data_IF_152944983856
#
_entry.id   IF_152944983856
#
_cell.length_a   1.000
_cell.length_b   1.000
_cell.length_c   1.000
_cell.angle_alpha   90.00
_cell.angle_beta   90.00
_cell.angle_gamma   90.00
#
_symmetry.space_group_name_H-M   'P 1'
#
loop_
_entity.id
_entity.type
_entity.pdbx_description
1 polymer ?
#
# COMPACT_ATOMS: atom_id res chain seq x y z
N UNK A 1 -54.60 10.99 34.54
CA UNK A 1 -53.98 10.04 34.13
C UNK A 1 -53.27 10.35 32.65
N UNK A 2 -51.92 11.00 32.75
CA UNK A 2 -51.34 11.21 31.26
C UNK A 2 -50.56 9.62 30.82
N UNK A 3 -50.62 10.19 29.76
CA UNK A 3 -49.60 8.94 28.86
C UNK A 3 -48.32 9.12 28.73
N UNK A 4 -47.83 7.78 28.99
CA UNK A 4 -46.14 8.06 28.51
C UNK A 4 -45.88 8.61 27.04
N UNK A 5 -45.05 9.58 26.40
CA UNK A 5 -44.87 10.06 25.19
C UNK A 5 -43.69 9.09 24.59
N UNK A 6 -43.96 7.96 23.93
CA UNK A 6 -43.00 7.27 23.39
C UNK A 6 -42.21 8.01 22.42
N UNK A 7 -40.68 8.10 23.11
CA UNK A 7 -39.52 8.48 22.47
C UNK A 7 -38.81 7.58 21.23
N UNK A 8 -39.02 8.04 20.27
CA UNK A 8 -38.72 6.93 18.89
C UNK A 8 -37.03 7.32 18.90
N UNK A 9 -36.39 6.72 18.86
CA UNK A 9 -34.96 6.48 18.77
C UNK A 9 -34.69 7.02 17.53
N UNK A 10 -34.75 8.06 16.82
CA UNK A 10 -33.55 8.31 15.61
C UNK A 10 -32.85 7.04 15.27
N UNK A 11 -32.99 6.29 14.41
CA UNK A 11 -31.93 5.48 13.83
C UNK A 11 -30.75 6.45 12.87
N UNK A 12 -29.85 6.45 13.60
CA UNK A 12 -28.74 7.80 12.71
C UNK A 12 -28.48 6.25 11.59
N UNK A 13 -28.17 6.91 10.72
CA UNK A 13 -28.26 6.09 9.00
C UNK A 13 -27.03 6.38 9.03
N UNK A 14 -26.73 5.15 8.63
CA UNK A 14 -25.24 4.42 8.31
C UNK A 14 -24.69 5.35 7.49
N UNK A 15 -23.55 5.84 7.12
CA UNK A 15 -22.82 6.54 6.36
C UNK A 15 -22.62 5.88 5.58
N UNK A 16 -22.99 6.51 4.12
CA UNK A 16 -22.76 6.02 2.61
C UNK A 16 -21.52 5.26 2.40
N UNK A 17 -21.53 3.65 2.49
CA UNK A 17 -19.98 3.72 2.48
C UNK A 17 -19.61 4.24 0.69
N UNK A 18 -18.11 4.80 1.07
CA UNK A 18 -17.33 4.95 -0.43
C UNK A 18 -17.04 3.36 -1.38
N UNK A 19 -17.76 3.82 -2.69
CA UNK A 19 -17.24 2.74 -3.12
C UNK A 19 -15.29 3.00 -4.07
N UNK A 20 -15.01 1.69 -3.04
CA UNK A 20 -13.72 1.58 -3.08
C UNK A 20 -13.35 0.93 -4.42
N UNK A 21 -12.74 1.02 -5.68
CA UNK A 21 -11.94 0.34 -7.06
C UNK A 21 -11.09 -0.49 -6.17
N UNK A 22 -11.17 -1.81 -6.74
CA UNK A 22 -9.92 -3.18 -6.12
C UNK A 22 -9.40 -3.56 -7.81
N UNK A 23 -8.62 -3.20 -7.92
CA UNK A 23 -8.33 -3.28 -9.62
C UNK A 23 -6.85 -3.70 -9.62
N UNK A 24 -6.08 -3.61 -8.10
CA UNK A 24 -4.62 -4.14 -8.20
C UNK A 24 -4.12 -5.44 -9.03
N UNK A 25 -3.52 -5.16 -9.92
CA UNK A 25 -3.20 -6.63 -11.35
C UNK A 25 -2.33 -7.22 -10.34
N UNK A 26 -2.17 -9.35 -10.56
CA UNK A 26 -1.36 -9.34 -10.15
C UNK A 26 0.18 -9.08 -11.12
N UNK A 27 1.16 -8.81 -10.49
CA UNK A 27 2.51 -8.85 -11.07
C UNK A 27 2.95 -10.00 -12.15
N UNK A 28 2.93 -9.42 -13.61
CA UNK A 28 3.77 -10.05 -14.47
C UNK A 28 5.33 -10.57 -14.24
N UNK A 29 5.60 -11.65 -14.63
CA UNK A 29 6.97 -12.26 -15.09
C UNK A 29 8.22 -12.17 -13.68
N UNK A 30 7.20 -12.14 -12.67
CA UNK A 30 7.70 -12.61 -11.26
C UNK A 30 8.44 -13.48 -10.77
N UNK A 31 8.85 -14.83 -12.53
CA UNK A 31 10.38 -15.91 -11.84
C UNK A 31 10.88 -15.10 -11.90
N UNK A 32 11.53 -14.09 -12.54
CA UNK A 32 13.03 -13.66 -12.27
C UNK A 32 13.13 -12.66 -11.68
N UNK A 33 12.31 -11.95 -10.49
CA UNK A 33 12.58 -11.20 -9.52
C UNK A 33 13.50 -11.64 -8.86
N UNK A 34 14.67 -11.04 -8.31
CA UNK A 34 15.54 -11.52 -7.31
C UNK A 34 14.43 -11.70 -5.80
N UNK A 35 14.98 -12.98 -5.19
CA UNK A 35 14.27 -13.25 -3.57
C UNK A 35 14.47 -12.86 -2.81
N UNK A 36 14.03 -13.06 -1.24
CA UNK A 36 14.48 -13.09 -0.05
C UNK A 36 15.52 -13.34 0.29
N UNK A 37 15.94 -14.63 -0.54
CA UNK A 37 17.17 -15.90 -0.94
C UNK A 37 18.21 -14.87 -1.33
N UNK A 38 17.90 -14.16 -2.32
CA UNK A 38 19.09 -13.23 -3.30
C UNK A 38 19.76 -12.09 -2.59
N UNK A 39 18.08 -11.63 -1.59
CA UNK A 39 18.77 -10.35 -0.73
C UNK A 39 19.64 -10.83 0.31
N UNK A 40 19.38 -11.92 1.07
CA UNK A 40 19.91 -12.47 2.08
C UNK A 40 21.81 -12.95 1.65
N UNK A 41 21.68 -13.70 0.40
CA UNK A 41 23.14 -13.96 0.03
C UNK A 41 24.06 -12.41 -0.20
N UNK A 42 23.47 -11.23 -0.81
CA UNK A 42 24.26 -10.10 -0.98
C UNK A 42 23.64 -9.36 0.17
N UNK A 43 23.77 -9.55 1.26
CA UNK A 43 23.82 -9.27 2.78
C UNK A 43 22.87 -8.01 2.89
N UNK A 44 22.10 -8.06 1.84
CA UNK A 44 20.84 -6.83 2.33
C UNK A 44 20.19 -7.15 3.39
N UNK A 45 19.56 -8.36 3.15
CA UNK A 45 18.71 -8.95 4.46
C UNK A 45 18.84 -9.88 5.05
N UNK A 46 18.87 -9.96 6.50
CA UNK A 46 19.68 -10.92 7.80
C UNK A 46 18.84 -12.17 8.07
N UNK A 47 19.28 -12.78 6.80
CA UNK A 47 18.62 -14.07 6.95
C UNK A 47 18.91 -15.01 8.18
N UNK A 48 19.75 -14.64 9.15
CA UNK A 48 20.51 -15.34 10.51
C UNK A 48 19.57 -14.68 11.98
N UNK A 49 19.51 -14.02 11.30
CA UNK A 49 19.18 -12.60 12.38
C UNK A 49 17.60 -12.85 13.68
N UNK A 50 18.34 -13.06 14.44
CA UNK A 50 17.31 -13.14 15.32
C UNK A 50 15.78 -12.71 15.24
N UNK A 51 14.65 -12.73 14.52
CA UNK A 51 13.54 -11.73 14.72
C UNK A 51 12.97 -11.94 15.69
N UNK A 52 12.66 -10.21 16.44
CA UNK A 52 12.11 -9.94 17.59
C UNK A 52 10.38 -10.21 17.58
N UNK A 53 9.55 -10.20 18.53
CA UNK A 53 8.73 -10.94 18.60
C UNK A 53 7.57 -9.89 18.21
N UNK A 54 7.68 -8.75 18.03
CA UNK A 54 7.11 -7.80 17.49
C UNK A 54 7.61 -6.59 16.95
N UNK A 55 7.32 -6.23 16.11
CA UNK A 55 8.05 -4.69 15.29
C UNK A 55 6.80 -3.62 14.94
N UNK A 56 7.08 -2.39 15.46
CA UNK A 56 5.84 -1.66 14.87
C UNK A 56 6.74 -0.56 14.20
N UNK A 57 6.62 -0.41 13.20
CA UNK A 57 7.07 1.27 12.18
C UNK A 57 6.11 1.87 11.83
N UNK A 58 4.81 2.51 12.67
CA UNK A 58 4.60 3.30 12.58
C UNK A 58 4.89 5.07 13.10
N UNK A 59 4.73 5.79 12.57
CA UNK A 59 5.18 7.06 13.15
C UNK A 59 4.73 8.13 12.93
N UNK A 60 4.53 9.45 14.44
CA UNK A 60 3.42 10.16 14.23
C UNK A 60 3.46 11.27 12.58
N UNK A 61 4.54 11.10 11.98
CA UNK A 61 4.67 11.94 10.88
C UNK A 61 4.25 11.23 9.96
N UNK A 62 3.67 9.98 10.22
CA UNK A 62 3.36 9.37 8.82
C UNK A 62 2.31 8.64 8.05
N UNK A 63 1.25 10.07 7.94
CA UNK A 63 -0.34 10.43 8.23
C UNK A 63 -0.77 9.42 6.98
N UNK A 64 -1.87 8.51 7.87
CA UNK A 64 -2.79 8.00 6.60
C UNK A 64 -3.70 8.67 5.92
N UNK A 65 -3.78 8.66 4.85
CA UNK A 65 -4.35 9.17 3.28
C UNK A 65 -5.63 8.56 2.96
N UNK A 66 -6.46 9.10 1.90
CA UNK A 66 -7.77 8.27 1.06
C UNK A 66 -7.29 8.71 -0.35
N UNK A 67 -7.22 7.25 -0.89
CA UNK A 67 -6.83 7.13 -1.84
C UNK A 67 -8.56 7.61 -3.14
N UNK A 68 -9.23 7.88 -2.48
CA UNK A 68 -11.39 8.06 -2.74
C UNK A 68 -11.33 6.83 -3.55
N UNK A 69 -12.41 7.06 -4.58
CA UNK A 69 -12.88 6.02 -5.12
C UNK A 69 -11.83 6.06 -6.89
N UNK A 70 -10.55 5.54 -6.58
CA UNK A 70 -9.82 6.05 -7.99
C UNK A 70 -8.90 3.86 -7.45
N UNK A 71 -8.87 3.70 -9.36
CA UNK A 71 -7.87 2.21 -8.82
C UNK A 71 -6.11 3.15 -8.21
N UNK A 72 -6.00 3.96 -7.99
CA UNK A 72 -4.98 4.22 -7.55
C UNK A 72 -3.77 3.64 -6.50
N UNK A 73 -4.38 2.15 -5.97
CA UNK A 73 -3.76 2.00 -4.39
C UNK A 73 -2.69 1.46 -4.79
N UNK A 74 -2.10 1.24 -5.94
CA UNK A 74 -0.34 0.85 -6.21
C UNK A 74 -0.01 1.89 -5.71
N UNK A 75 -0.64 3.28 -6.41
CA UNK A 75 -0.17 4.71 -6.48
C UNK A 75 0.36 4.69 -4.51
N UNK A 76 -0.44 4.95 -4.40
CA UNK A 76 -0.74 5.07 -2.71
C UNK A 76 0.17 4.17 -2.04
N UNK A 77 0.12 2.49 -1.84
CA UNK A 77 1.27 1.86 -1.07
C UNK A 77 2.74 2.31 -1.77
N UNK A 78 2.91 2.46 -2.83
CA UNK A 78 4.15 2.73 -3.50
C UNK A 78 4.95 3.91 -2.55
N UNK A 79 3.85 5.05 -2.97
CA UNK A 79 4.26 6.35 -2.86
C UNK A 79 4.48 7.24 -1.05
N UNK A 80 3.14 7.13 -0.95
CA UNK A 80 3.30 7.48 0.39
C UNK A 80 3.48 6.13 1.73
N UNK A 81 3.29 4.86 1.06
CA UNK A 81 3.81 4.11 2.36
C UNK A 81 5.19 3.75 2.12
N UNK A 82 5.51 2.63 0.94
CA UNK A 82 6.87 2.02 0.59
C UNK A 82 8.06 3.55 0.72
N UNK A 83 7.95 3.74 -0.46
CA UNK A 83 8.86 5.06 -0.29
C UNK A 83 9.17 5.67 0.54
N UNK A 84 7.74 6.42 1.01
CA UNK A 84 7.71 7.50 1.52
C UNK A 84 9.35 7.40 2.92
N UNK A 85 8.55 6.75 3.43
CA UNK A 85 9.69 5.74 4.63
C UNK A 85 10.90 5.42 4.45
N UNK A 86 10.64 5.01 3.50
CA UNK A 86 12.09 4.78 3.16
C UNK A 86 13.26 6.23 2.67
N UNK A 87 12.72 6.60 1.89
CA UNK A 87 13.44 7.98 2.02
C UNK A 87 13.53 8.67 3.11
N UNK A 88 12.46 9.26 3.96
CA UNK A 88 12.43 9.33 5.21
C UNK A 88 13.51 8.94 6.34
N UNK A 89 14.07 8.04 6.22
CA UNK A 89 14.71 7.25 7.32
C UNK A 89 16.13 7.40 6.32
N UNK A 90 16.21 7.52 4.96
CA UNK A 90 17.58 7.73 4.69
C UNK A 90 18.09 8.95 4.26
N UNK A 91 17.12 10.14 4.92
CA UNK A 91 17.63 11.61 4.67
C UNK A 91 17.33 11.93 2.85
N UNK A 92 16.59 11.37 2.17
CA UNK A 92 16.17 11.83 0.94
C UNK A 92 15.05 12.68 1.18
N UNK A 93 14.51 12.17 1.88
CA UNK A 93 13.50 13.37 2.17
C UNK A 93 12.98 13.72 3.65
N UNK A 94 12.08 14.82 3.77
CA UNK A 94 11.54 15.17 5.55
C UNK A 94 10.81 14.26 5.60
N UNK A 95 10.24 14.79 6.70
CA UNK A 95 9.15 13.85 7.35
C UNK A 95 7.38 14.91 6.99
N UNK A 96 7.81 16.58 6.90
CA UNK A 96 6.85 17.16 5.87
C UNK A 96 6.63 16.53 4.61
N UNK A 97 7.66 15.97 3.87
CA UNK A 97 7.78 15.53 2.39
C UNK A 97 6.42 14.72 1.80
N UNK A 98 5.60 14.95 0.91
CA UNK A 98 5.29 13.71 0.30
C UNK A 98 5.72 13.49 -1.14
N UNK A 99 5.42 12.10 -1.42
CA UNK A 99 5.66 11.63 -2.75
C UNK A 99 4.13 11.63 -3.42
N UNK A 100 4.29 11.89 -4.81
CA UNK A 100 3.57 12.27 -5.60
C UNK A 100 2.93 10.64 -6.10
N UNK A 101 1.60 9.78 -5.34
CA UNK A 101 0.53 8.66 -5.78
C UNK A 101 0.23 8.27 -7.06
N UNK A 102 -0.27 10.36 -7.70
CA UNK A 102 -0.40 10.24 -8.90
C UNK A 102 0.63 10.10 -9.90
N UNK A 103 1.93 10.35 -9.68
CA UNK A 103 3.03 9.62 -10.88
C UNK A 103 3.21 8.55 -10.31
N UNK A 104 3.08 7.64 -9.30
CA UNK A 104 3.81 6.39 -9.66
C UNK A 104 2.73 5.61 -9.91
N UNK A 105 1.62 6.13 -9.49
CA UNK A 105 0.13 5.24 -10.39
C UNK A 105 0.03 5.35 -12.21
N UNK A 106 0.30 6.59 -12.65
CA UNK A 106 0.17 6.95 -13.81
C UNK A 106 1.05 6.24 -14.74
N UNK A 107 2.94 7.25 -14.19
CA UNK A 107 3.74 6.49 -14.54
C UNK A 107 3.97 4.85 -14.80
N UNK A 108 3.27 3.87 -14.11
CA UNK A 108 2.98 2.70 -13.37
C UNK A 108 2.16 2.20 -14.39
N UNK A 109 1.34 2.61 -14.86
CA UNK A 109 0.16 2.37 -16.46
C UNK A 109 0.36 2.75 -17.82
N UNK A 110 1.45 3.70 -17.64
CA UNK A 110 2.15 4.03 -18.91
C UNK A 110 3.56 3.13 -19.55
N UNK A 111 3.70 2.09 -18.45
CA UNK A 111 4.63 0.95 -18.66
C UNK A 111 4.46 -0.53 -18.08
N UNK A 112 3.22 -0.70 -18.01
CA UNK A 112 2.53 -1.58 -17.76
C UNK A 112 1.91 -2.21 -18.59
N UNK A 113 1.99 -4.11 -18.73
CA UNK A 113 1.62 -4.77 -19.67
C UNK A 113 0.39 -4.63 -20.52
N UNK A 114 -0.62 -4.40 -19.30
CA UNK A 114 -2.07 -4.86 -18.86
C UNK A 114 -2.53 -3.23 -20.44
N UNK A 115 -3.50 -3.95 -21.63
CA UNK A 115 -3.91 -3.06 -22.27
C UNK A 115 -4.75 -1.89 -21.93
N UNK A 116 -5.17 -1.26 -21.42
CA UNK A 116 -6.27 -0.36 -21.55
C UNK A 116 -7.29 0.35 -22.30
N UNK A 117 -8.63 0.26 -22.48
CA UNK A 117 -8.90 0.86 -23.67
C UNK A 117 -9.27 1.98 -23.43
N UNK A 118 -9.35 2.85 -24.26
CA UNK A 118 -9.42 4.48 -24.55
C UNK A 118 -11.25 4.53 -23.92
N UNK A 119 -11.58 3.92 -23.65
CA UNK A 119 -13.41 4.10 -23.20
C UNK A 119 -13.70 4.13 -22.02
N UNK A 120 -12.47 3.59 -21.13
CA UNK A 120 -12.17 3.42 -20.03
C UNK A 120 -11.61 4.63 -19.18
N UNK A 121 -12.40 5.40 -18.09
CA UNK A 121 -12.07 6.60 -17.19
C UNK A 121 -10.11 5.99 -16.55
N UNK A 122 -9.53 5.92 -16.47
CA UNK A 122 -8.10 6.09 -16.17
C UNK A 122 -8.10 5.59 -14.83
N UNK A 123 -9.04 6.89 -13.96
CA UNK A 123 -9.40 6.85 -13.06
C UNK A 123 -9.90 5.73 -11.70
N UNK A 124 -10.22 4.58 -12.73
CA UNK A 124 -10.61 3.12 -12.65
C UNK A 124 -9.60 2.28 -12.76
N UNK A 125 -8.36 2.31 -13.37
CA UNK A 125 -7.61 1.55 -13.98
C UNK A 125 -6.56 1.15 -12.53
N UNK A 126 -6.11 -0.22 -12.69
CA UNK A 126 -4.99 -0.69 -11.60
C UNK A 126 -4.12 -0.97 -12.48
N UNK A 127 -2.69 -1.10 -11.53
CA UNK A 127 -1.97 -1.85 -11.95
C UNK A 127 -1.00 -2.89 -11.46
N UNK A 128 -0.30 -3.24 -11.60
CA UNK A 128 0.81 -3.98 -9.88
C UNK A 128 1.77 -3.64 -9.51
N UNK A 129 2.29 -4.69 -8.12
CA UNK A 129 2.92 -3.94 -7.12
C UNK A 129 4.29 -4.07 -8.09
N UNK A 130 4.90 -4.73 -8.70
CA UNK A 130 6.19 -4.71 -9.69
C UNK A 130 6.22 -3.45 -10.99
N UNK A 131 5.24 -3.36 -11.66
CA UNK A 131 5.66 -2.18 -12.39
C UNK A 131 5.73 -1.06 -11.45
N UNK A 132 5.38 -0.68 -10.21
CA UNK A 132 6.13 0.53 -9.74
C UNK A 132 6.90 0.65 -9.18
N UNK A 133 7.30 -0.84 -8.49
CA UNK A 133 9.31 -0.98 -8.56
C UNK A 133 9.87 -0.39 -9.80
N UNK A 134 9.78 -1.00 -10.79
CA UNK A 134 10.02 -0.99 -11.79
C UNK A 134 9.98 1.24 -12.25
N UNK A 135 9.11 1.67 -12.04
CA UNK A 135 8.85 2.78 -12.44
C UNK A 135 9.94 3.56 -10.92
N UNK A 136 9.97 3.09 -9.81
CA UNK A 136 11.23 3.75 -9.02
C UNK A 136 12.07 3.37 -9.26
N UNK A 137 12.62 2.34 -9.37
CA UNK A 137 14.01 1.82 -9.80
C UNK A 137 14.38 2.73 -11.56
N UNK A 138 13.28 2.70 -12.19
CA UNK A 138 13.91 3.29 -13.67
C UNK A 138 13.93 4.88 -13.29
N UNK A 139 12.99 5.36 -13.33
CA UNK A 139 12.85 6.86 -13.34
C UNK A 139 12.76 7.19 -11.80
N UNK A 140 12.74 6.65 -10.73
CA UNK A 140 12.50 7.68 -9.35
C UNK A 140 11.22 8.30 -9.06
N UNK A 141 10.82 8.79 -7.84
CA UNK A 141 9.71 9.15 -7.49
C UNK A 141 9.92 10.72 -7.55
N UNK A 142 8.65 11.58 -7.84
CA UNK A 142 8.44 12.82 -7.73
C UNK A 142 7.92 13.43 -6.42
N UNK A 143 7.91 14.65 -5.53
CA UNK A 143 7.11 15.43 -4.66
C UNK A 143 5.76 15.88 -5.03
N UNK A 144 4.79 15.22 -3.94
CA UNK A 144 3.37 15.75 -4.71
C UNK A 144 2.69 16.85 -4.64
N UNK A 145 4.44 18.07 -4.64
CA UNK A 145 4.44 18.82 -4.65
C UNK A 145 4.30 19.67 -6.23
N UNK A 146 4.92 18.35 -7.24
CA UNK A 146 5.24 18.82 -8.21
C UNK A 146 3.78 17.80 -9.34
N UNK A 147 2.91 16.98 -8.74
CA UNK A 147 2.15 16.61 -9.46
C UNK A 147 1.05 15.74 -8.42
N UNK A 148 0.57 17.18 -7.92
CA UNK A 148 -0.65 16.49 -6.33
C UNK A 148 -1.53 15.62 -7.12
N UNK A 149 -2.24 14.47 -6.32
CA UNK A 149 -2.74 13.57 -6.60
C UNK A 149 -4.45 14.28 -6.71
N UNK A 150 -4.77 15.11 -6.09
CA UNK A 150 -5.96 15.93 -5.97
C UNK A 150 -6.33 16.90 -7.22
N UNK A 151 -5.72 17.01 -7.68
CA UNK A 151 -6.03 18.55 -8.83
C UNK A 151 -6.23 18.22 -10.15
N UNK A 152 -5.39 17.12 -10.41
CA UNK A 152 -5.53 16.89 -11.58
C UNK A 152 -4.55 17.58 -12.99
N UNK A 153 -4.01 18.30 -11.95
CA UNK A 153 -2.74 19.20 -12.95
C UNK A 153 -1.59 18.84 -13.03
N UNK A 154 -1.48 18.80 -14.61
CA UNK A 154 -0.18 18.02 -15.47
C UNK A 154 0.99 19.50 -14.52
N UNK A 155 2.28 18.82 -14.50
CA UNK A 155 3.51 19.26 -14.57
C UNK A 155 3.88 20.38 -15.16
N UNK A 156 3.12 22.12 -15.22
CA UNK A 156 3.69 23.14 -15.74
C UNK A 156 5.00 23.13 -16.59
N UNK A 157 6.22 22.60 -15.22
CA UNK A 157 7.70 23.36 -16.13
C UNK A 157 8.25 22.27 -17.27
N UNK A 158 9.46 22.24 -17.65
CA UNK A 158 9.85 21.09 -18.13
C UNK A 158 9.91 19.43 -17.96
N UNK A 159 10.02 18.71 -19.05
CA UNK A 159 9.39 17.23 -18.85
C UNK A 159 11.15 16.96 -18.12
N UNK A 160 12.64 17.39 -19.04
CA UNK A 160 13.87 16.94 -18.64
C UNK A 160 13.87 17.42 -17.12
N UNK A 161 13.54 18.68 -16.35
CA UNK A 161 13.41 18.98 -14.88
C UNK A 161 12.15 18.06 -13.90
N UNK A 162 10.81 17.84 -14.83
CA UNK A 162 10.44 16.74 -13.83
C UNK A 162 11.10 15.43 -13.35
N UNK A 163 11.61 14.67 -14.69
CA UNK A 163 12.55 13.41 -14.96
C UNK A 163 13.47 13.34 -13.96
N UNK A 164 14.08 14.71 -14.04
CA UNK A 164 15.76 14.90 -13.06
C UNK A 164 15.31 14.97 -11.85
N UNK A 165 14.13 15.64 -11.61
CA UNK A 165 13.46 15.50 -9.91
C UNK A 165 13.42 14.52 -9.64
N UNK A 166 12.74 13.84 -10.50
CA UNK A 166 12.25 12.17 -10.38
C UNK A 166 13.91 11.17 -9.84
N UNK A 167 14.46 11.35 -10.67
CA UNK A 167 15.42 10.62 -10.64
C UNK A 167 16.29 10.42 -9.34
N UNK A 168 16.38 12.12 -8.47
CA UNK A 168 17.07 12.28 -7.16
C UNK A 168 16.15 10.70 -6.26
N UNK A 169 15.56 9.86 -6.66
CA UNK A 169 14.49 9.57 -5.46
C UNK A 169 14.48 8.34 -5.73
N UNK A 170 15.63 7.48 -6.85
CA UNK A 170 15.65 6.06 -7.02
C UNK A 170 15.62 5.10 -5.96
N UNK A 171 14.99 4.05 -5.85
CA UNK A 171 15.38 2.97 -5.73
C UNK A 171 17.00 1.71 -6.16
N UNK A 172 17.02 1.50 -5.52
CA UNK A 172 18.30 1.22 -5.65
C UNK A 172 18.34 -1.00 -5.96
N UNK A 173 17.12 -1.21 -5.93
CA UNK A 173 16.78 -2.70 -6.08
C UNK A 173 15.32 -3.07 -4.86
N UNK A 174 14.36 -3.65 -5.38
CA UNK A 174 13.44 -4.28 -5.10
C UNK A 174 13.23 -6.27 -5.03
N UNK A 175 13.14 -6.86 -4.24
CA UNK A 175 13.02 -7.96 -3.73
C UNK A 175 11.34 -8.54 -3.79
N UNK A 176 10.87 -9.16 -4.75
CA UNK A 176 10.15 -10.48 -4.00
C UNK A 176 10.14 -11.37 -2.93
N UNK A 177 9.21 -11.09 -1.80
CA UNK A 177 9.56 -11.54 -0.41
C UNK A 177 8.78 -13.26 -0.78
N UNK A 178 7.96 -13.32 -1.99
CA UNK A 178 6.73 -14.58 -1.96
C UNK A 178 5.60 -14.20 -1.02
N UNK A 179 5.24 -15.38 -0.79
CA UNK A 179 4.55 -15.68 0.61
C UNK A 179 4.87 -16.21 2.12
N UNK A 180 6.03 -15.92 2.08
CA UNK A 180 6.55 -16.56 3.50
C UNK A 180 6.47 -15.58 3.94
N UNK A 181 5.52 -15.77 5.40
CA UNK A 181 5.23 -14.80 6.32
C UNK A 181 6.48 -14.64 7.26
N UNK A 182 7.38 -15.37 7.45
CA UNK A 182 8.75 -15.40 8.57
C UNK A 182 9.73 -14.68 7.58
N UNK A 183 9.82 -14.54 6.17
CA UNK A 183 10.60 -13.56 5.49
C UNK A 183 9.89 -12.46 5.48
N UNK A 184 8.68 -12.22 5.60
CA UNK A 184 7.71 -11.02 5.53
C UNK A 184 8.05 -9.91 7.10
N UNK A 185 8.25 -10.63 8.43
CA UNK A 185 8.72 -10.59 9.63
C UNK A 185 10.64 -10.25 9.89
N UNK A 186 11.31 -10.67 8.99
CA UNK A 186 12.68 -10.87 8.86
C UNK A 186 12.87 -9.39 8.54
N UNK A 187 11.91 -9.31 7.16
CA UNK A 187 12.37 -8.21 6.31
C UNK A 187 11.42 -6.60 7.17
N UNK A 188 10.59 -6.71 8.04
CA UNK A 188 9.97 -5.63 8.61
C UNK A 188 10.88 -5.30 9.83
N UNK A 189 11.39 -6.58 10.21
CA UNK A 189 12.44 -6.21 11.84
C UNK A 189 13.36 -5.46 11.29
N UNK A 190 14.21 -6.10 10.21
CA UNK A 190 15.45 -5.14 9.74
C UNK A 190 15.86 -4.29 8.78
N UNK A 191 14.48 -4.44 7.51
CA UNK A 191 14.85 -3.60 6.73
C UNK A 191 13.72 -2.75 6.22
N UNK A 192 12.40 -2.44 6.87
CA UNK A 192 11.41 -1.43 6.58
C UNK A 192 9.94 -2.14 6.49
N UNK A 193 9.22 -1.42 5.95
CA UNK A 193 8.05 -1.60 5.52
C UNK A 193 7.75 -2.29 4.13
N UNK A 194 6.95 -3.64 3.93
CA UNK A 194 6.62 -4.29 2.53
C UNK A 194 5.60 -3.92 1.69
N UNK A 195 5.53 -3.51 0.48
CA UNK A 195 4.34 -3.61 0.15
C UNK A 195 3.80 -4.68 -0.18
N UNK A 196 2.22 -5.02 -0.61
CA UNK A 196 2.07 -6.14 -0.24
C UNK A 196 0.78 -6.21 -1.60
N UNK A 197 0.62 -7.18 -1.97
CA UNK A 197 -1.28 -7.11 -2.80
C UNK A 197 -2.04 -8.40 -1.94
N UNK A 198 -3.22 -8.22 -1.93
CA UNK A 198 -4.09 -9.17 -1.05
C UNK A 198 -5.50 -8.90 -2.53
N UNK A 199 -6.03 -9.99 -1.91
CA UNK A 199 -7.28 -10.41 -2.52
C UNK A 199 -8.46 -9.81 -1.52
N UNK A 200 -9.02 -8.71 -1.74
CA UNK A 200 -10.20 -8.00 -0.79
C UNK A 200 -11.67 -8.93 -0.82
N UNK A 201 -11.94 -8.95 0.79
CA UNK A 201 -12.85 -9.73 0.84
C UNK A 201 -14.33 -8.93 1.69
N UNK A 202 -15.05 -9.02 2.02
CA UNK A 202 -16.19 -8.53 2.98
C UNK A 202 -15.65 -8.36 4.10
N UNK A 203 -14.68 -8.64 4.86
CA UNK A 203 -14.06 -8.85 6.29
C UNK A 203 -13.83 -6.86 6.21
N UNK A 204 -12.76 -6.57 5.45
CA UNK A 204 -12.68 -5.00 4.77
C UNK A 204 -13.89 -4.35 4.89
N UNK A 205 -15.31 -4.51 4.72
CA UNK A 205 -16.27 -3.50 5.31
C UNK A 205 -15.99 -3.28 6.53
N UNK A 206 -16.23 -4.36 7.03
CA UNK A 206 -17.21 -4.47 8.94
C UNK A 206 -15.16 -3.98 9.54
N UNK A 207 -14.31 -3.75 8.92
CA UNK A 207 -12.89 -3.50 9.77
C UNK A 207 -12.95 -2.47 10.78
N UNK A 208 -13.89 -1.02 10.29
CA UNK A 208 -13.74 -0.13 11.25
C UNK A 208 -14.93 -0.27 12.57
N UNK A 209 -15.47 -1.78 12.88
CA UNK A 209 -16.38 -2.13 13.68
C UNK A 209 -15.55 -3.07 14.35
N UNK A 210 -14.88 -3.96 14.15
CA UNK A 210 -13.88 -4.53 14.69
C UNK A 210 -12.32 -4.00 15.37
N UNK A 211 -12.00 -2.88 15.06
CA UNK A 211 -10.98 -2.40 15.53
C UNK A 211 -9.87 -2.65 14.65
N UNK A 212 -10.32 -3.04 13.38
CA UNK A 212 -9.33 -3.15 12.31
C UNK A 212 -8.94 -4.60 12.43
N UNK A 213 -9.43 -5.29 13.07
CA UNK A 213 -9.26 -6.90 12.89
C UNK A 213 -9.71 -7.42 11.77
N UNK A 214 -8.55 -8.50 11.35
CA UNK A 214 -9.02 -8.96 9.80
C UNK A 214 -8.62 -11.00 9.96
N UNK A 215 -9.35 -11.12 10.87
CA UNK A 215 -9.38 -12.76 11.54
C UNK A 215 -9.10 -14.28 10.71
N UNK A 216 -10.28 -13.93 9.94
CA UNK A 216 -10.74 -15.01 8.80
C UNK A 216 -10.96 -14.97 7.01
N UNK A 217 -10.25 -14.89 6.67
CA UNK A 217 -10.57 -14.77 5.13
C UNK A 217 -11.89 -15.79 4.69
N UNK A 218 -12.54 -14.99 3.67
CA UNK A 218 -13.43 -15.17 2.95
C UNK A 218 -13.79 -15.22 1.49
N UNK A 219 -13.15 -16.46 0.99
CA UNK A 219 -12.57 -16.41 -0.92
C UNK A 219 -13.94 -16.32 -1.38
N UNK A 220 -15.35 -16.69 -0.81
CA UNK A 220 -16.41 -16.50 -1.59
C UNK A 220 -17.04 -15.19 -1.75
N UNK A 221 -16.19 -14.38 -0.76
CA UNK A 221 -16.61 -12.66 -0.79
C UNK A 221 -15.68 -11.70 -1.15
N UNK A 222 -15.02 -12.29 -1.79
CA UNK A 222 -13.83 -11.69 -2.42
C UNK A 222 -14.19 -10.57 -3.63
N UNK A 223 -13.47 -9.34 -3.41
CA UNK A 223 -14.11 -8.26 -4.33
C UNK A 223 -13.17 -7.79 -5.40
N UNK A 224 -11.66 -7.85 -5.05
CA UNK A 224 -10.84 -7.80 -6.55
C UNK A 224 -9.53 -7.64 -5.38
N UNK A 225 -8.65 -7.24 -6.06
CA UNK A 225 -7.15 -6.99 -6.06
C UNK A 225 -7.14 -5.47 -4.97
N UNK A 226 -6.06 -5.76 -3.94
CA UNK A 226 -5.77 -4.14 -3.67
C UNK A 226 -4.51 -4.22 -3.14
N UNK A 227 -3.53 -2.75 -2.93
CA UNK A 227 -2.20 -3.16 -2.78
C UNK A 227 -2.47 -2.52 -1.24
N UNK A 228 -1.39 -2.27 -0.17
CA UNK A 228 -1.21 -1.61 1.19
C UNK A 228 0.68 -2.10 1.51
N UNK A 229 0.42 -1.47 2.55
CA UNK A 229 2.13 -1.82 3.04
C UNK A 229 1.78 -2.48 4.65
N UNK A 230 2.72 -3.49 4.33
CA UNK A 230 2.60 -3.80 6.33
C UNK A 230 3.74 -2.94 6.87
N UNK A 231 3.56 -2.33 7.79
CA UNK A 231 4.37 -1.61 8.43
C UNK A 231 4.61 -1.90 9.99
N UNK A 232 4.83 -3.53 10.28
CA UNK A 232 5.13 -4.24 11.06
C UNK A 232 3.98 -5.43 11.70
N UNK A 233 4.39 -5.77 12.94
CA UNK A 233 3.90 -6.65 13.15
C UNK A 233 4.15 -7.40 14.34
N UNK A 234 2.46 -8.64 15.14
CA UNK A 234 3.20 -8.79 16.63
C UNK A 234 3.06 -10.14 16.87
N UNK A 235 3.02 -11.38 17.84
CA UNK A 235 3.16 -12.29 17.77
C UNK A 235 2.31 -13.04 16.84
N UNK A 236 1.10 -12.58 16.95
CA UNK A 236 0.35 -13.59 15.62
C UNK A 236 -0.57 -12.79 14.84
N UNK A 237 -0.70 -11.39 14.18
CA UNK A 237 -0.78 -10.31 13.30
C UNK A 237 0.15 -9.63 12.82
N UNK A 238 -0.28 -9.03 11.47
CA UNK A 238 0.77 -8.00 10.42
C UNK A 238 -0.39 -6.68 11.04
N UNK A 239 0.25 -5.41 11.01
CA UNK A 239 -0.02 -4.20 10.88
C UNK A 239 0.16 -3.83 9.01
N UNK A 240 -1.09 -3.89 9.20
CA UNK A 240 -1.65 -2.95 7.13
C UNK A 240 -1.89 -1.83 7.91
N UNK A 241 -0.94 -1.02 6.47
CA UNK A 241 -1.28 0.30 6.63
C UNK A 241 -1.83 0.31 5.29
N UNK A 242 -3.33 0.65 5.14
CA UNK A 242 -4.23 1.13 4.41
C UNK A 242 -4.66 3.36 3.51
N UNK A 243 -4.98 3.02 2.54
CA UNK A 243 -5.30 4.09 1.79
C UNK A 243 -6.55 4.34 1.55
N UNK A 244 -7.52 4.34 2.68
CA UNK A 244 -8.91 4.69 2.91
C UNK A 244 -9.29 5.59 3.79
N UNK A 245 -8.76 6.35 4.02
CA UNK A 245 -8.56 7.45 5.49
C UNK A 245 -8.95 7.09 6.65
N UNK A 246 -8.82 7.92 7.57
CA UNK A 246 -8.43 7.53 9.18
C UNK A 246 -9.53 6.94 9.49
N UNK A 247 -10.85 7.25 8.89
CA UNK A 247 -12.09 6.19 9.60
C UNK A 247 -12.44 5.13 9.22
N UNK A 248 -11.36 4.32 8.41
CA UNK A 248 -11.26 2.44 7.96
C UNK A 248 -10.37 2.17 8.98
N UNK A 249 -10.98 0.86 9.33
CA UNK A 249 -9.84 0.10 10.38
C UNK A 249 -9.89 1.15 11.49
N UNK A 250 -8.48 0.94 12.19
CA UNK A 250 -8.37 1.49 13.48
C UNK A 250 -7.25 2.54 13.01
N UNK A 251 -7.76 4.04 12.70
CA UNK A 251 -7.53 5.07 12.10
C UNK A 251 -6.64 4.93 11.04
N UNK A 252 -7.15 4.28 10.17
CA UNK A 252 -6.28 3.78 8.90
C UNK A 252 -5.44 2.24 8.80
N UNK A 253 -5.47 1.84 9.59
CA UNK A 253 -4.87 0.42 9.95
C UNK A 253 -5.51 -0.67 10.37
N UNK A 254 -5.00 -1.76 9.58
CA UNK A 254 -5.82 -2.66 10.64
C UNK A 254 -4.84 -4.07 10.78
N UNK A 255 -5.25 -4.89 11.32
CA UNK A 255 -4.40 -5.95 12.28
C UNK A 255 -5.16 -7.42 11.35
N UNK A 256 -4.18 -7.82 10.23
CA UNK A 256 -4.44 -9.36 9.84
C UNK A 256 -3.91 -10.52 10.95
N UNK A 257 -4.66 -11.43 11.00
CA UNK A 257 -3.91 -12.04 11.42
C UNK A 257 -3.22 -13.59 10.75
N UNK A 258 -2.15 -13.81 10.87
CA UNK A 258 -1.02 -14.89 10.34
C UNK A 258 -2.30 -15.93 9.21
N UNK A 259 -3.02 -16.47 9.61
CA UNK A 259 -4.17 -17.32 8.83
C UNK A 259 -4.62 -16.31 7.85
N UNK A 260 -5.08 -15.53 8.45
CA UNK A 260 -5.57 -13.95 7.13
C UNK A 260 -4.65 -13.84 5.99
N UNK A 261 -3.12 -13.47 6.39
CA UNK A 261 -2.30 -13.10 5.76
C UNK A 261 -2.31 -14.23 4.61
N UNK A 262 -1.90 -15.52 5.47
CA UNK A 262 -1.46 -16.68 4.62
C UNK A 262 -2.87 -16.70 3.41
N UNK A 263 -3.66 -16.61 3.54
CA UNK A 263 -4.82 -16.71 2.41
C UNK A 263 -4.94 -16.20 2.33
N UNK A 264 -5.09 -14.42 2.25
CA UNK A 264 -5.53 -13.35 1.24
C UNK A 264 -4.32 -12.38 0.80
N UNK A 265 -2.55 -12.37 1.48
CA UNK A 265 -2.16 -11.81 0.52
C UNK A 265 -1.50 -12.62 -0.43
N UNK A 266 -1.12 -12.28 -1.29
CA UNK A 266 -0.53 -12.77 -2.78
C UNK A 266 0.75 -12.46 -3.47
N UNK A 267 0.95 -11.60 -3.17
CA UNK A 267 2.64 -10.76 -3.39
C UNK A 267 2.93 -9.97 -2.15
N UNK A 268 4.18 -9.83 -1.74
CA UNK A 268 5.26 -8.75 -1.48
C UNK A 268 6.59 -9.02 -1.71
N UNK A 269 6.76 -6.76 -1.52
CA UNK A 269 7.91 -6.53 -2.23
C UNK A 269 8.71 -5.89 -1.13
N UNK A 270 9.89 -6.32 -0.68
CA UNK A 270 10.53 -5.41 -0.13
C UNK A 270 11.62 -4.37 -1.12
N UNK A 271 12.08 -3.38 -0.26
CA UNK A 271 13.40 -2.03 -1.42
C UNK A 271 14.15 -1.88 -0.92
N UNK A 272 15.29 -1.89 -1.17
CA UNK A 272 16.69 -0.91 -1.18
C UNK A 272 16.42 0.43 -1.35
N UNK A 273 16.72 1.35 -0.68
CA UNK A 273 17.48 2.74 -1.40
C UNK A 273 18.64 3.29 -1.43
#
# INVERSE_FOLDING_TARGET
MARPRKTTRRRTARPRRQKRILNCKPSPKTEDDWTFDDAAKSEIAAATATIPTSKDLRTTWWTINDQGSTGSCVGWASADSLLRWHFVKSGKLTTSQLLSPRFMWMASKETDPFVTRPTTFIETEGTSLKTALDVARKFGAVRDTYLPFATGKLYAGKASTFYATAALRKILAYFNLGTNLTDWRNWLANNGPIMVRLDVDSTWDDASFTGGNLDTYNPASTRGGHAVALVGYTADRFIVRNSWGTSWGDKGFAYASLDYAQAAFTEAYGIQV
#
